data_IF_158171706583
#
_entry.id   IF_158171706583
#
_cell.length_a   1.000
_cell.length_b   1.000
_cell.length_c   1.000
_cell.angle_alpha   90.00
_cell.angle_beta   90.00
_cell.angle_gamma   90.00
#
_symmetry.space_group_name_H-M   'P 1'
#
loop_
_entity.id
_entity.type
_entity.pdbx_description
1 polymer ?
#
# COMPACT_ATOMS: atom_id res chain seq x y z
N UNK A 1 -66.43 12.65 -7.84
CA UNK A 1 -66.14 11.62 -8.74
C UNK A 1 -65.46 12.54 -10.13
N UNK A 2 -64.09 11.98 -10.81
CA UNK A 2 -63.20 11.14 -10.00
C UNK A 2 -62.11 12.15 -9.76
N UNK A 3 -61.16 11.60 -8.84
CA UNK A 3 -60.09 10.50 -9.16
C UNK A 3 -58.78 10.82 -9.57
N UNK A 4 -57.80 11.12 -8.37
CA UNK A 4 -56.43 10.41 -8.41
C UNK A 4 -55.34 10.14 -9.20
N UNK A 5 -53.94 11.24 -9.89
CA UNK A 5 -52.99 10.18 -9.90
C UNK A 5 -51.81 10.51 -9.22
N UNK A 6 -50.84 10.15 -8.69
CA UNK A 6 -49.59 10.58 -8.46
C UNK A 6 -48.60 10.25 -10.11
N UNK A 7 -47.39 11.25 -10.19
CA UNK A 7 -46.75 10.70 -11.45
C UNK A 7 -45.30 11.35 -10.66
N UNK A 8 -44.12 10.66 -9.89
CA UNK A 8 -42.96 10.91 -9.88
C UNK A 8 -41.74 10.76 -10.88
N UNK A 9 -40.98 12.01 -11.43
CA UNK A 9 -40.06 12.58 -12.23
C UNK A 9 -38.71 12.80 -11.05
N UNK A 10 -37.81 12.08 -10.52
CA UNK A 10 -36.60 12.09 -11.23
C UNK A 10 -36.03 12.96 -12.06
N UNK A 11 -34.86 13.47 -11.08
CA UNK A 11 -33.71 13.80 -11.75
C UNK A 11 -32.32 14.12 -10.85
N UNK A 12 -31.42 12.79 -11.13
CA UNK A 12 -30.40 12.64 -10.70
C UNK A 12 -29.22 13.64 -10.62
N UNK A 13 -28.89 14.26 -9.62
CA UNK A 13 -28.37 15.65 -9.64
C UNK A 13 -26.42 15.16 -9.22
N UNK A 14 -26.05 14.62 -9.85
CA UNK A 14 -24.60 15.10 -10.33
C UNK A 14 -23.14 14.58 -9.03
N UNK A 15 -23.12 13.00 -8.60
CA UNK A 15 -22.44 13.04 -7.65
C UNK A 15 -20.83 13.27 -8.48
N UNK A 16 -20.90 14.44 -7.83
CA UNK A 16 -19.02 14.96 -8.12
C UNK A 16 -17.74 13.67 -7.40
N UNK A 17 -17.78 12.57 -8.12
CA UNK A 17 -16.82 12.08 -7.79
C UNK A 17 -15.27 12.44 -7.98
N UNK A 18 -14.67 13.52 -6.90
CA UNK A 18 -13.74 14.14 -6.91
C UNK A 18 -12.77 12.94 -6.23
N UNK A 19 -12.60 12.28 -7.47
CA UNK A 19 -11.11 11.11 -7.42
C UNK A 19 -10.15 12.41 -7.23
N UNK A 20 -10.16 12.61 -5.59
CA UNK A 20 -8.47 12.93 -5.39
C UNK A 20 -7.43 12.10 -5.46
N UNK A 21 -6.50 12.36 -6.96
CA UNK A 21 -5.34 12.40 -7.16
C UNK A 21 -4.55 12.46 -6.09
N UNK A 22 -4.30 11.84 -4.86
CA UNK A 22 -3.00 12.59 -4.18
C UNK A 22 -1.96 10.73 -4.45
N UNK A 23 -1.63 11.34 -5.72
CA UNK A 23 -0.75 10.02 -5.90
C UNK A 23 0.54 10.47 -5.21
N UNK A 24 0.91 10.50 -4.40
CA UNK A 24 2.57 10.56 -3.78
C UNK A 24 3.56 9.57 -4.33
N UNK A 25 3.98 9.70 -5.82
CA UNK A 25 5.17 9.17 -5.90
C UNK A 25 6.44 9.10 -5.43
N UNK A 26 6.89 7.73 -4.27
CA UNK A 26 8.48 7.80 -4.54
C UNK A 26 8.79 7.75 -2.99
N UNK A 27 7.62 8.83 -2.18
CA UNK A 27 7.84 8.41 -0.70
C UNK A 27 7.33 7.61 0.37
N UNK A 28 7.83 6.77 1.24
CA UNK A 28 7.09 6.11 2.21
C UNK A 28 6.16 7.07 3.30
N UNK A 29 5.21 6.47 3.16
CA UNK A 29 4.15 6.69 3.89
C UNK A 29 3.88 5.90 5.26
N UNK A 30 3.33 6.62 6.56
CA UNK A 30 3.02 5.65 7.87
C UNK A 30 2.22 4.81 7.14
N UNK A 31 2.48 3.47 8.13
CA UNK A 31 1.59 2.54 8.05
C UNK A 31 0.28 3.07 9.13
N UNK A 32 -1.27 2.74 8.42
CA UNK A 32 -2.20 2.15 8.81
C UNK A 32 -3.21 1.25 8.37
N UNK A 33 -3.98 0.64 9.59
CA UNK A 33 -4.61 -0.65 8.66
C UNK A 33 -5.50 0.17 7.52
N UNK A 34 -6.25 0.74 8.32
CA UNK A 34 -7.28 2.34 7.07
C UNK A 34 -6.81 2.18 5.83
N UNK A 35 -5.38 2.75 5.95
CA UNK A 35 -4.39 3.19 5.02
C UNK A 35 -4.09 2.09 3.89
N UNK A 36 -3.94 0.65 4.41
CA UNK A 36 -3.81 -0.36 3.70
C UNK A 36 -4.67 -0.83 2.82
N UNK A 37 -6.25 -0.83 3.97
CA UNK A 37 -7.33 -1.19 3.40
C UNK A 37 -7.83 -0.43 2.21
N UNK A 38 -7.94 1.03 2.45
CA UNK A 38 -7.90 2.17 1.40
C UNK A 38 -7.13 1.55 -0.04
N UNK A 39 -6.00 1.53 0.25
CA UNK A 39 -4.98 1.54 -1.27
C UNK A 39 -5.58 0.33 -1.83
N UNK A 40 -5.70 -0.90 -1.21
CA UNK A 40 -5.87 -2.36 -1.55
C UNK A 40 -7.39 -2.36 -1.81
N UNK A 41 -8.52 -1.42 -1.71
CA UNK A 41 -9.65 -1.13 -2.29
C UNK A 41 -9.42 -0.38 -3.70
N UNK A 42 -8.79 0.82 -3.57
CA UNK A 42 -8.04 1.34 -5.01
C UNK A 42 -7.29 0.12 -6.15
N UNK A 43 -6.96 -1.01 -5.59
CA UNK A 43 -6.50 -1.96 -6.64
C UNK A 43 -4.54 -1.47 -6.68
N UNK A 44 -4.55 -0.94 -5.61
CA UNK A 44 -3.16 -0.38 -5.94
C UNK A 44 -1.81 -1.57 -5.21
N UNK A 45 -0.73 -1.43 -6.01
CA UNK A 45 -0.02 -2.43 -5.73
C UNK A 45 0.88 -2.02 -4.45
N UNK A 46 1.32 -2.43 -3.07
CA UNK A 46 1.43 -2.04 -2.10
C UNK A 46 2.55 -2.94 -1.63
N UNK A 47 3.72 -2.14 -1.31
CA UNK A 47 4.56 -2.43 -0.30
C UNK A 47 4.77 -2.10 0.84
N UNK A 48 4.79 -3.24 2.22
CA UNK A 48 4.69 -2.96 3.74
C UNK A 48 6.41 -2.80 4.27
N UNK A 49 6.88 -2.04 4.83
CA UNK A 49 8.23 -2.20 5.06
C UNK A 49 8.06 -2.42 6.55
N UNK A 50 7.91 -3.57 7.33
CA UNK A 50 8.49 -3.65 8.50
C UNK A 50 9.76 -3.48 9.58
N UNK A 51 9.91 -1.91 9.66
CA UNK A 51 11.13 -1.83 10.30
C UNK A 51 11.01 -1.53 11.83
N UNK A 52 12.56 -1.30 12.46
CA UNK A 52 12.90 -0.34 13.80
C UNK A 52 14.18 0.24 13.95
N UNK A 53 14.27 1.25 14.51
CA UNK A 53 14.99 2.47 14.26
C UNK A 53 16.12 1.65 14.62
N UNK A 54 16.53 0.67 15.55
CA UNK A 54 17.62 -0.30 16.01
C UNK A 54 17.91 -1.02 14.59
N UNK A 55 17.22 -1.68 13.63
CA UNK A 55 17.63 -2.75 12.88
C UNK A 55 18.35 -2.65 11.71
N UNK A 56 19.82 -2.73 11.94
CA UNK A 56 20.61 -3.15 10.91
C UNK A 56 20.44 -3.52 9.46
N UNK A 57 19.83 -4.21 9.21
CA UNK A 57 18.98 -4.74 8.16
C UNK A 57 18.39 -3.61 7.43
N UNK A 58 17.24 -2.99 8.10
CA UNK A 58 16.78 -2.13 8.04
C UNK A 58 17.86 -1.03 7.26
N UNK A 59 18.42 -0.60 8.23
CA UNK A 59 18.85 0.76 7.65
C UNK A 59 19.91 0.75 6.41
N UNK A 60 20.21 -0.74 6.23
CA UNK A 60 20.50 -1.07 4.57
C UNK A 60 19.85 -1.03 3.27
N UNK A 61 18.52 -1.65 3.80
CA UNK A 61 17.39 -1.81 3.03
C UNK A 61 16.62 -0.76 3.02
N UNK A 62 16.06 0.18 3.69
CA UNK A 62 15.23 1.29 3.61
C UNK A 62 15.68 2.23 2.50
N UNK A 63 17.15 2.55 2.77
CA UNK A 63 17.40 3.45 1.47
C UNK A 63 17.33 3.03 0.01
N UNK A 64 17.56 1.58 -0.29
CA UNK A 64 17.72 1.07 -1.55
C UNK A 64 16.24 0.90 -1.95
N UNK A 65 14.90 0.57 -1.10
CA UNK A 65 13.64 0.89 -1.51
C UNK A 65 13.30 2.09 -1.83
N UNK A 66 14.13 3.16 -1.29
CA UNK A 66 13.69 4.53 -1.69
C UNK A 66 14.57 5.23 -2.49
N UNK A 67 15.16 4.70 -3.19
CA UNK A 67 16.00 4.83 -4.60
C UNK A 67 15.11 4.04 -5.90
N UNK A 68 14.86 3.06 -5.42
CA UNK A 68 13.80 1.85 -6.69
C UNK A 68 12.66 3.02 -6.84
N UNK A 69 11.92 3.44 -5.42
CA UNK A 69 10.74 3.62 -5.61
C UNK A 69 10.84 5.19 -6.45
N UNK A 70 11.83 5.91 -6.32
CA UNK A 70 11.90 6.80 -7.05
C UNK A 70 12.23 6.71 -8.90
N UNK A 71 12.40 5.28 -9.16
CA UNK A 71 12.10 4.81 -10.46
C UNK A 71 11.11 5.02 -11.42
N UNK A 72 10.85 5.52 -12.22
CA UNK A 72 9.40 5.58 -12.83
C UNK A 72 8.80 4.07 -13.23
N UNK A 73 9.64 2.84 -13.31
CA UNK A 73 9.05 1.44 -13.12
C UNK A 73 7.96 0.95 -11.95
N UNK A 74 8.60 2.05 -10.93
CA UNK A 74 7.52 1.71 -9.59
C UNK A 74 6.99 3.02 -9.22
N UNK A 75 6.79 3.62 -10.21
CA UNK A 75 5.29 4.89 -9.69
C UNK A 75 4.27 4.59 -9.48
N UNK A 76 3.53 3.30 -9.61
CA UNK A 76 2.42 3.13 -9.32
C UNK A 76 2.20 2.26 -7.60
N UNK A 77 3.45 1.79 -7.34
CA UNK A 77 3.73 1.11 -6.48
C UNK A 77 3.75 2.20 -5.20
N UNK A 78 2.65 2.45 -3.96
CA UNK A 78 2.40 3.04 -3.01
C UNK A 78 3.21 1.77 -1.45
N UNK A 79 4.37 2.70 -0.70
CA UNK A 79 4.97 2.10 -0.36
C UNK A 79 4.67 2.85 1.84
N UNK A 80 4.55 1.94 2.71
CA UNK A 80 4.00 2.33 3.77
C UNK A 80 5.20 1.67 4.72
N UNK A 81 5.38 1.82 5.65
CA UNK A 81 6.31 1.88 6.78
C UNK A 81 5.33 1.82 7.64
N UNK A 82 6.17 0.54 8.37
CA UNK A 82 5.10 -0.10 10.02
C UNK A 82 6.54 -0.68 11.05
N UNK A 83 6.15 0.58 12.13
CA UNK A 83 7.30 0.06 13.08
C UNK A 83 6.93 -0.89 13.93
N UNK A 84 7.44 -1.64 14.08
CA UNK A 84 7.84 -2.97 15.03
C UNK A 84 7.19 -2.95 16.15
N UNK A 85 8.41 -1.62 16.88
CA UNK A 85 8.13 -1.25 18.11
C UNK A 85 6.64 -0.69 18.67
N UNK A 86 6.03 -0.08 17.75
CA UNK A 86 5.04 0.43 18.43
C UNK A 86 3.81 -0.08 17.83
N UNK A 87 3.58 -1.21 16.41
CA UNK A 87 2.57 -1.58 15.81
C UNK A 87 3.26 -3.01 15.31
N UNK A 88 2.99 -3.49 16.68
CA UNK A 88 4.05 -5.09 16.41
C UNK A 88 3.13 -6.60 16.44
N UNK A 89 1.06 -5.95 16.66
CA UNK A 89 0.19 -7.17 16.53
C UNK A 89 -0.36 -6.95 15.26
N UNK A 90 -0.11 -5.44 14.49
CA UNK A 90 -0.07 -5.26 12.93
C UNK A 90 0.39 -5.86 12.37
N UNK A 91 2.23 -5.62 12.31
CA UNK A 91 3.00 -6.73 11.84
C UNK A 91 2.91 -8.11 12.10
N UNK A 92 2.43 -8.81 12.74
CA UNK A 92 1.69 -10.24 13.33
C UNK A 92 0.86 -10.83 12.51
N UNK A 93 -0.02 -9.73 12.54
CA UNK A 93 -1.31 -10.04 11.63
C UNK A 93 -1.04 -9.77 10.42
N UNK A 94 -0.18 -8.78 9.39
CA UNK A 94 0.60 -9.12 8.03
C UNK A 94 1.37 -10.32 8.14
N UNK A 95 1.53 -11.49 8.89
CA UNK A 95 2.11 -12.50 8.57
C UNK A 95 3.80 -11.89 8.71
N UNK A 96 4.71 -10.63 9.40
CA UNK A 96 5.88 -10.78 9.17
C UNK A 96 6.57 -11.03 10.69
N UNK A 97 7.78 -11.97 10.77
CA UNK A 97 7.87 -12.62 11.99
C UNK A 97 9.20 -11.82 12.28
N UNK A 98 9.21 -10.54 12.06
CA UNK A 98 10.53 -9.59 12.42
C UNK A 98 10.70 -8.26 11.65
N UNK A 99 11.43 -7.57 12.14
CA UNK A 99 11.89 -6.65 11.83
C UNK A 99 12.67 -6.73 10.48
N UNK A 100 12.86 -6.13 8.90
CA UNK A 100 13.52 -5.72 7.91
C UNK A 100 12.27 -6.94 7.06
N UNK A 101 11.27 -7.20 7.48
CA UNK A 101 10.18 -8.01 6.56
C UNK A 101 9.33 -6.80 5.58
N UNK A 102 9.41 -7.47 4.61
CA UNK A 102 8.71 -6.85 3.32
C UNK A 102 7.35 -7.37 2.80
N UNK A 103 6.40 -6.89 2.42
CA UNK A 103 5.29 -7.03 2.32
C UNK A 103 4.32 -6.62 1.37
N UNK A 104 4.40 -7.52 -0.17
CA UNK A 104 3.47 -7.15 -1.27
C UNK A 104 2.33 -7.21 -1.21
N UNK A 105 1.62 -5.93 -2.01
CA UNK A 105 0.71 -6.27 -1.79
C UNK A 105 -0.46 -6.44 -3.01
N UNK A 106 -1.30 -6.76 -3.75
CA UNK A 106 -1.95 -6.54 -4.98
C UNK A 106 -3.08 -6.71 -5.36
N UNK A 107 -3.84 -6.35 -5.54
CA UNK A 107 -5.68 -6.68 -5.74
C UNK A 107 -6.26 -6.92 -4.55
N UNK A 108 -5.46 -6.23 -3.41
CA UNK A 108 -6.09 -6.22 -2.14
C UNK A 108 -6.19 -7.82 -1.05
N UNK A 109 -4.93 -8.50 -1.77
CA UNK A 109 -4.64 -9.59 -1.33
C UNK A 109 -2.57 -9.24 -0.78
N UNK A 110 -1.84 -10.14 0.03
CA UNK A 110 -0.85 -10.54 0.40
C UNK A 110 -0.39 -11.73 -1.00
N UNK A 111 0.75 -10.81 -1.59
CA UNK A 111 1.26 -11.53 -2.80
C UNK A 111 2.29 -12.64 -2.14
N UNK A 112 3.15 -11.76 -1.27
CA UNK A 112 4.74 -12.14 -0.87
C UNK A 112 5.67 -11.95 -0.05
N UNK A 113 6.27 -12.23 0.26
CA UNK A 113 7.47 -11.48 1.89
C UNK A 113 8.67 -11.82 1.40
N UNK A 114 9.61 -11.11 1.74
CA UNK A 114 10.84 -10.95 1.93
C UNK A 114 11.60 -10.45 2.95
N UNK A 115 12.16 -11.58 3.50
CA UNK A 115 13.27 -11.33 4.80
C UNK A 115 14.71 -10.91 4.59
N UNK A 116 14.51 -9.72 5.43
CA UNK A 116 16.08 -9.60 5.43
C UNK A 116 17.21 -9.28 4.53
N UNK A 117 15.93 -8.79 3.02
CA UNK A 117 16.92 -9.10 1.51
C UNK A 117 17.74 -7.60 1.82
N UNK A 118 18.34 -7.65 1.15
CA UNK A 118 19.65 -6.35 0.68
C UNK A 118 20.36 -6.36 -0.44
N UNK A 119 19.99 -7.33 -0.89
CA UNK A 119 20.67 -7.64 -2.47
C UNK A 119 19.79 -6.55 -3.77
N UNK A 120 20.35 -5.63 -4.42
CA UNK A 120 19.48 -4.70 -4.83
C UNK A 120 18.80 -5.27 -6.11
N UNK A 121 19.62 -6.11 -6.77
CA UNK A 121 18.45 -6.90 -8.11
C UNK A 121 17.46 -8.03 -7.33
N UNK A 122 17.51 -8.29 -6.38
CA UNK A 122 16.54 -9.66 -5.86
C UNK A 122 15.73 -8.41 -5.32
N UNK A 123 15.46 -7.55 -4.70
CA UNK A 123 14.97 -6.41 -3.94
C UNK A 123 13.88 -6.03 -5.52
N UNK A 124 15.00 -5.22 -6.37
CA UNK A 124 13.73 -5.10 -7.76
C UNK A 124 12.75 -6.03 -8.32
N UNK A 125 13.45 -7.29 -8.59
CA UNK A 125 12.77 -8.63 -8.76
C UNK A 125 11.32 -8.84 -7.58
N UNK A 126 11.36 -8.78 -6.45
CA UNK A 126 10.69 -8.73 -5.61
C UNK A 126 9.53 -7.53 -5.55
N UNK A 127 9.89 -6.47 -5.61
CA UNK A 127 9.17 -5.18 -6.11
C UNK A 127 8.06 -5.42 -7.61
N UNK A 128 8.69 -5.80 -8.23
CA UNK A 128 8.28 -6.44 -10.03
C UNK A 128 7.10 -7.32 -9.83
N UNK A 129 7.20 -7.94 -8.57
CA UNK A 129 6.35 -9.21 -8.51
C UNK A 129 4.10 -8.26 -8.14
N UNK A 130 4.63 -7.00 -7.84
CA UNK A 130 3.29 -6.56 -7.86
C UNK A 130 2.72 -5.59 -8.69
N UNK A 131 3.78 -5.27 -9.79
CA UNK A 131 3.58 -4.95 -11.16
C UNK A 131 2.71 -5.58 -12.38
N UNK A 132 3.44 -6.68 -12.37
CA UNK A 132 2.93 -8.02 -13.31
C UNK A 132 1.37 -8.61 -13.62
#
# INVERSE_FOLDING_TARGET
MPSIHYCLKSATGLVLFLFALTANAGTFENYSSERLAELNAQGRPVLVEVYADWCSTCRRQSPLLEEMLAEADFSDLTALKLDWDEQRDQAKALGAPRQSTLILFRNGEALDLSIAETNPDRLREFLRQALN
#
